data_IF_740393462014
#
_entry.id   IF_740393462014
#
_cell.length_a   1.000
_cell.length_b   1.000
_cell.length_c   1.000
_cell.angle_alpha   90.00
_cell.angle_beta   90.00
_cell.angle_gamma   90.00
#
_symmetry.space_group_name_H-M   'P 1'
#
loop_
_entity.id
_entity.type
_entity.pdbx_description
1 polymer ?
#
# COMPACT_ATOMS: atom_id res chain seq x y z
N UNK A 1 -21.05 -13.64 3.88
CA UNK A 1 -19.65 -13.34 4.54
C UNK A 1 -18.65 -12.10 4.21
N UNK A 2 -18.83 -10.88 3.86
CA UNK A 2 -17.90 -9.74 2.78
C UNK A 2 -16.55 -10.13 3.43
N UNK A 3 -15.63 -10.64 3.15
CA UNK A 3 -13.93 -10.64 3.82
C UNK A 3 -13.43 -9.30 3.50
N UNK A 4 -13.20 -8.66 5.30
CA UNK A 4 -12.75 -7.75 4.97
C UNK A 4 -10.85 -7.46 4.64
N UNK A 5 -11.01 -6.22 4.20
CA UNK A 5 -9.36 -6.02 3.80
C UNK A 5 -7.90 -6.97 5.00
N UNK A 6 -8.17 -6.87 6.07
CA UNK A 6 -7.35 -7.53 6.97
C UNK A 6 -7.43 -9.05 6.60
N UNK A 7 -8.52 -9.59 6.80
CA UNK A 7 -8.79 -10.95 6.35
C UNK A 7 -7.85 -11.66 5.14
N UNK A 8 -8.45 -10.50 4.22
CA UNK A 8 -7.54 -11.26 2.71
C UNK A 8 -6.12 -10.95 2.96
N UNK A 9 -5.59 -10.07 3.70
CA UNK A 9 -3.80 -9.64 4.11
C UNK A 9 -3.95 -10.93 4.97
N UNK A 10 -4.52 -10.85 5.75
CA UNK A 10 -3.63 -12.13 7.12
C UNK A 10 -3.69 -13.71 6.14
N UNK A 11 -4.61 -14.23 5.32
CA UNK A 11 -4.90 -15.09 4.45
C UNK A 11 -3.34 -14.89 3.52
N UNK A 12 -2.89 -14.27 2.79
CA UNK A 12 -1.54 -13.77 2.01
C UNK A 12 -0.59 -13.91 2.72
N UNK A 13 -0.77 -13.60 3.72
CA UNK A 13 1.39 -13.90 4.79
C UNK A 13 0.76 -15.03 5.77
N UNK A 14 -0.10 -15.57 5.41
CA UNK A 14 -0.02 -17.54 5.90
C UNK A 14 0.08 -16.92 7.32
N UNK A 15 -0.95 -15.71 8.06
CA UNK A 15 -0.84 -15.25 9.43
C UNK A 15 -2.09 -15.96 9.78
N UNK A 16 -2.29 -17.04 10.84
CA UNK A 16 -3.69 -17.32 11.80
C UNK A 16 -4.02 -16.44 12.81
N UNK A 17 -3.12 -15.97 13.51
CA UNK A 17 -3.12 -15.01 14.64
C UNK A 17 -3.53 -14.01 14.81
N UNK A 18 -4.40 -13.59 15.63
CA UNK A 18 -4.65 -12.17 15.87
C UNK A 18 -3.73 -11.04 16.54
N UNK A 19 -2.35 -11.37 16.58
CA UNK A 19 -1.37 -10.79 17.64
C UNK A 19 -1.11 -9.33 16.85
N UNK A 20 -1.43 -9.29 15.16
CA UNK A 20 -0.62 -8.62 14.34
C UNK A 20 -1.79 -7.78 13.51
N UNK A 21 -3.03 -8.10 14.18
CA UNK A 21 -4.05 -7.03 13.22
C UNK A 21 -4.17 -5.80 13.73
N UNK A 22 -3.78 -5.22 14.60
CA UNK A 22 -3.55 -3.93 15.02
C UNK A 22 -2.14 -3.34 13.69
N UNK A 23 -1.35 -3.99 13.66
CA UNK A 23 -0.40 -3.56 12.78
C UNK A 23 -0.12 -3.89 11.61
N UNK A 24 -0.90 -4.61 10.79
CA UNK A 24 -1.89 -5.26 9.88
C UNK A 24 -2.81 -3.85 9.51
N UNK A 25 -3.71 -3.36 10.05
CA UNK A 25 -4.49 -2.07 10.17
C UNK A 25 -4.00 -1.12 10.11
N UNK A 26 -2.83 -0.81 10.66
CA UNK A 26 -1.87 1.00 10.51
C UNK A 26 -1.15 0.61 9.18
N UNK A 27 -1.36 -0.89 9.00
CA UNK A 27 0.02 -1.00 7.45
C UNK A 27 -1.03 -0.59 6.70
N UNK A 28 -2.55 -0.73 6.29
CA UNK A 28 -3.30 -0.79 5.17
C UNK A 28 -3.66 0.51 5.45
N UNK A 29 -3.94 1.29 6.58
CA UNK A 29 -4.34 2.55 6.67
C UNK A 29 -3.55 3.58 5.80
N UNK A 30 -1.81 3.21 6.32
CA UNK A 30 -0.77 4.04 5.64
C UNK A 30 -0.72 4.12 4.42
N UNK A 31 -0.47 2.56 3.22
CA UNK A 31 -0.53 2.13 2.15
C UNK A 31 -1.65 2.87 1.66
N UNK A 32 -2.91 2.79 2.14
CA UNK A 32 -4.66 3.63 0.97
C UNK A 32 -3.96 4.83 1.19
N UNK A 33 -3.52 5.38 1.67
CA UNK A 33 -2.88 6.90 2.06
C UNK A 33 -2.01 7.43 1.62
N UNK A 34 -0.56 6.57 1.32
CA UNK A 34 0.03 6.96 0.26
C UNK A 34 -0.54 6.68 -1.37
N UNK A 35 -1.29 5.57 -1.35
CA UNK A 35 -1.85 5.19 -3.08
C UNK A 35 -2.69 6.62 -3.25
N UNK A 36 -3.62 6.74 -2.32
CA UNK A 36 -4.53 8.11 -2.71
C UNK A 36 -3.48 9.74 -2.95
N UNK A 37 -2.35 9.64 -2.17
CA UNK A 37 -1.17 10.47 -2.30
C UNK A 37 -0.60 10.54 -3.57
N UNK A 38 0.13 9.20 -4.30
CA UNK A 38 0.84 9.06 -5.61
C UNK A 38 -0.83 9.27 -6.73
N UNK A 39 -1.54 8.73 -6.51
CA UNK A 39 -2.40 8.78 -7.80
C UNK A 39 -3.31 10.01 -7.76
N UNK A 40 -3.16 11.11 -6.82
CA UNK A 40 -3.84 12.09 -6.56
C UNK A 40 -5.28 12.05 -5.96
N UNK A 41 -6.06 10.86 -6.04
CA UNK A 41 -7.30 10.79 -5.49
C UNK A 41 -7.54 10.92 -4.10
N UNK A 42 -8.91 11.45 -4.02
CA UNK A 42 -9.59 11.43 -2.01
C UNK A 42 -9.95 10.01 -1.95
N UNK A 43 -10.56 9.29 -2.90
CA UNK A 43 -11.14 8.30 -2.86
C UNK A 43 -10.65 6.69 -3.34
N UNK A 44 -10.18 5.89 -2.46
CA UNK A 44 -9.54 4.50 -3.27
C UNK A 44 -10.81 4.15 -4.15
N UNK A 45 -10.65 3.41 -5.34
CA UNK A 45 -11.26 2.89 -6.27
C UNK A 45 -10.91 1.21 -6.37
N UNK A 46 -12.07 0.86 -6.45
CA UNK A 46 -11.88 -0.99 -5.73
C UNK A 46 -11.05 -1.70 -6.76
N UNK A 47 -10.37 -0.91 -7.53
CA UNK A 47 -9.53 -1.72 -8.34
C UNK A 47 -8.08 -2.05 -7.73
N UNK A 48 -7.77 -0.50 -7.04
CA UNK A 48 -6.75 -0.53 -6.27
C UNK A 48 -6.47 -1.04 -5.05
N UNK A 49 -7.61 -1.89 -4.17
CA UNK A 49 -7.52 -2.39 -3.54
C UNK A 49 -7.03 -3.80 -3.72
N UNK A 50 -6.60 -4.58 -4.69
CA UNK A 50 -5.46 -5.37 -4.76
C UNK A 50 -4.13 -4.35 -4.59
N UNK A 51 -3.57 -3.30 -4.87
CA UNK A 51 -2.33 -3.06 -5.02
C UNK A 51 -2.17 -2.46 -3.60
N UNK A 52 -3.05 -2.32 -2.56
CA UNK A 52 -3.22 -2.28 -1.44
C UNK A 52 -2.78 -3.19 -1.08
N UNK A 53 -3.63 -4.10 -0.65
CA UNK A 53 -3.09 -5.83 -0.28
C UNK A 53 -0.98 -6.47 -0.92
N UNK A 54 -0.91 -5.68 -1.60
CA UNK A 54 0.25 -6.02 -2.40
C UNK A 54 1.48 -5.25 -2.09
N UNK A 55 1.16 -3.96 -1.71
CA UNK A 55 2.13 -3.07 -1.01
C UNK A 55 1.89 -3.49 0.58
N UNK A 56 0.76 -3.65 1.35
CA UNK A 56 1.24 -4.11 2.89
C UNK A 56 2.04 -5.39 3.00
N UNK A 57 1.62 -6.33 2.04
CA UNK A 57 2.49 -7.45 2.43
C UNK A 57 4.36 -7.24 2.40
N UNK A 58 4.56 -6.44 1.37
CA UNK A 58 6.10 -5.78 0.89
C UNK A 58 6.46 -5.03 2.08
N UNK A 59 5.42 -4.02 3.00
CA UNK A 59 5.79 -3.42 3.93
C UNK A 59 5.69 -4.29 5.32
N UNK A 60 4.96 -4.85 5.66
CA UNK A 60 5.10 -5.79 6.41
C UNK A 60 6.24 -6.86 6.87
N UNK A 61 6.45 -7.54 5.28
CA UNK A 61 7.88 -8.22 5.15
C UNK A 61 9.33 -7.45 5.27
N UNK A 62 9.58 -6.15 5.04
CA UNK A 62 10.54 -5.02 5.00
C UNK A 62 10.49 -4.75 6.65
N UNK A 63 9.55 -4.69 7.45
CA UNK A 63 9.90 -4.52 8.82
C UNK A 63 10.26 -5.66 9.35
N UNK A 64 10.08 -6.81 9.60
CA UNK A 64 10.73 -7.96 9.44
C UNK A 64 11.75 -8.14 9.41
N UNK A 65 12.58 -7.08 8.24
CA UNK A 65 13.91 -7.51 7.65
C UNK A 65 14.93 -6.90 8.47
N UNK A 66 14.05 -5.69 9.13
CA UNK A 66 14.86 -4.88 9.89
C UNK A 66 15.90 -5.53 11.02
N UNK A 67 15.77 -6.54 11.41
CA UNK A 67 16.32 -7.48 12.19
C UNK A 67 17.46 -8.21 11.71
N UNK A 68 17.53 -8.42 10.84
CA UNK A 68 18.26 -9.18 10.12
C UNK A 68 19.70 -8.97 8.86
N UNK A 69 19.50 -7.67 8.55
CA UNK A 69 20.23 -7.11 8.00
C UNK A 69 21.19 -5.65 8.31
N UNK A 70 22.55 -6.15 9.08
CA UNK A 70 23.61 -5.04 9.54
C UNK A 70 24.06 -4.71 8.53
N UNK A 71 23.70 -4.76 7.18
CA UNK A 71 24.23 -4.75 5.88
C UNK A 71 23.17 -4.26 4.75
N UNK A 72 22.75 -2.85 5.12
CA UNK A 72 21.95 -1.87 4.06
C UNK A 72 22.19 -0.93 4.18
N UNK A 73 23.63 -0.50 2.87
CA UNK A 73 23.79 0.53 2.78
C UNK A 73 22.68 1.99 2.34
N UNK A 74 22.87 2.51 3.49
CA UNK A 74 22.25 3.98 3.16
C UNK A 74 21.03 3.92 2.28
N UNK A 75 19.72 4.14 3.72
CA UNK A 75 18.50 4.66 3.89
C UNK A 75 17.74 5.32 2.30
N UNK A 76 17.33 4.23 1.97
CA UNK A 76 16.08 3.78 0.95
C UNK A 76 15.14 4.22 1.28
N UNK A 77 14.66 5.87 0.99
CA UNK A 77 14.22 6.56 1.36
C UNK A 77 12.63 5.76 0.64
N UNK A 78 12.23 5.66 2.36
CA UNK A 78 10.61 4.78 1.80
C UNK A 78 9.88 5.32 0.95
N UNK A 79 9.59 5.26 -0.15
CA UNK A 79 8.96 6.14 -1.47
C UNK A 79 8.92 4.69 -2.29
N UNK A 80 8.05 5.28 -3.75
CA UNK A 80 7.02 4.56 -4.53
C UNK A 80 7.91 3.38 -5.40
N UNK A 81 9.42 4.36 -5.28
CA UNK A 81 10.68 3.72 -6.22
C UNK A 81 10.75 2.26 -5.80
N UNK A 82 10.69 2.17 -4.82
CA UNK A 82 11.14 0.56 -4.12
C UNK A 82 9.75 -0.29 -4.52
N UNK A 83 9.26 -0.05 -4.73
CA UNK A 83 7.69 -1.10 -5.66
C UNK A 83 8.23 -1.72 -6.86
N UNK A 84 7.88 -3.30 -7.00
CA UNK A 84 8.18 -3.83 -8.22
C UNK A 84 7.45 -2.64 -9.68
N UNK A 85 8.32 -2.45 -10.84
CA UNK A 85 7.14 -2.10 -11.87
C UNK A 85 6.11 -1.94 -12.28
N UNK A 86 5.65 -3.46 -11.96
CA UNK A 86 4.59 -3.66 -12.00
C UNK A 86 3.08 -2.84 -11.27
N UNK A 87 3.81 -3.20 -9.42
CA UNK A 87 2.86 -2.07 -9.00
C UNK A 87 2.93 -0.79 -9.52
N UNK A 88 4.16 -0.18 -9.85
CA UNK A 88 4.57 1.24 -9.72
C UNK A 88 3.32 1.43 -11.41
N UNK A 89 3.75 0.81 -12.48
CA UNK A 89 2.43 1.26 -13.49
C UNK A 89 1.34 0.94 -13.51
N UNK A 90 0.49 0.17 -12.16
CA UNK A 90 -0.27 -0.03 -12.17
C UNK A 90 -1.06 1.62 -11.63
N UNK A 91 -0.19 2.00 -10.41
CA UNK A 91 -0.64 3.12 -9.74
C UNK A 91 -0.49 4.09 -10.35
N UNK A 92 0.33 4.49 -11.73
CA UNK A 92 0.58 5.68 -12.70
C UNK A 92 -0.50 5.53 -13.29
N UNK A 93 -1.15 4.27 -13.97
CA UNK A 93 -2.33 4.32 -14.84
C UNK A 93 -3.38 4.91 -14.00
N UNK A 94 -3.60 4.50 -12.87
CA UNK A 94 -4.80 4.69 -12.27
C UNK A 94 -4.53 6.86 -11.91
N UNK A 95 -3.57 7.10 -12.11
CA UNK A 95 -2.79 8.73 -11.49
C UNK A 95 -3.51 9.90 -12.01
N UNK A 96 -4.23 10.65 -11.32
CA UNK A 96 -5.07 11.50 -12.24
C UNK A 96 -4.21 12.88 -12.76
N UNK A 97 -4.13 13.23 -13.20
CA UNK A 97 -3.78 14.64 -13.66
C UNK A 97 -3.68 15.78 -13.09
N UNK A 98 -2.90 16.77 -12.26
CA UNK A 98 -3.22 17.44 -11.37
C UNK A 98 -4.17 18.53 -11.98
N UNK A 99 -4.38 19.03 -13.30
CA UNK A 99 -5.65 19.54 -13.88
C UNK A 99 -7.13 18.83 -13.70
N UNK A 100 -6.98 17.72 -13.60
CA UNK A 100 -8.46 16.87 -13.13
C UNK A 100 -8.38 16.79 -12.20
N UNK A 101 -7.82 16.73 -11.18
CA UNK A 101 -8.33 17.21 -9.36
C UNK A 101 -9.00 18.48 -9.16
N UNK A 102 -8.77 19.52 -10.29
CA UNK A 102 -9.10 20.88 -9.66
C UNK A 102 -10.75 20.74 -10.59
N UNK A 103 -10.89 20.35 -11.45
CA UNK A 103 -12.14 20.31 -12.53
C UNK A 103 -13.20 19.11 -11.63
N UNK A 104 -12.60 18.09 -10.70
CA UNK A 104 -13.41 16.98 -9.67
C UNK A 104 -13.92 17.95 -8.74
N UNK A 105 -13.39 19.03 -8.32
CA UNK A 105 -13.57 19.44 -7.09
C UNK A 105 -14.77 20.59 -7.04
N UNK A 106 -15.39 21.04 -8.36
CA UNK A 106 -16.03 22.13 -8.20
C UNK A 106 -17.64 21.96 -8.55
N UNK A 107 -17.90 20.77 -8.59
CA UNK A 107 -19.34 20.20 -8.93
C UNK A 107 -19.53 19.29 -7.49
#
# INVERSE_FOLDING_TARGET
>A
MSQTQLDKLKMTLGISDDTKDAELGLILDDVQDDILTWTNRTELPKMLESTVRQIAVIRYNMQGIEGQTSHAEGGISRSFDSLTQSIQNTIIQYRLLKAARYAAKTT
#
